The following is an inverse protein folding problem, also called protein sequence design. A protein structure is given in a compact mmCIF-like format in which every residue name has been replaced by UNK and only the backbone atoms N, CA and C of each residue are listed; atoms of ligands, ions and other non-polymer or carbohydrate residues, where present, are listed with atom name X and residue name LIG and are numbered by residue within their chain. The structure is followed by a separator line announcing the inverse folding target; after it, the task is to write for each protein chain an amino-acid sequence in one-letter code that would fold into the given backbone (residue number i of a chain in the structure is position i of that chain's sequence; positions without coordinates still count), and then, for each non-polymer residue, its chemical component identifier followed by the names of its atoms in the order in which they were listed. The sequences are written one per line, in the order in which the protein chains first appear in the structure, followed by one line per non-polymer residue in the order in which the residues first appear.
data_IF_638118486553
#
_entry.id   IF_638118486553
#
_cell.length_a   1.000
_cell.length_b   1.000
_cell.length_c   1.000
_cell.angle_alpha   90.00
_cell.angle_beta   90.00
_cell.angle_gamma   90.00
#
_symmetry.space_group_name_H-M   'P 1'
#
loop_
_entity.id
_entity.type
_entity.pdbx_description
1 polymer ?
#
# COMPACT_ATOMS: atom_id res chain seq x y z
N UNK A 1 6.60 2.20 14.00
CA UNK A 1 5.61 2.75 15.38
C UNK A 1 4.94 2.40 15.96
N UNK A 2 3.99 2.27 14.78
CA UNK A 2 2.33 1.48 15.65
C UNK A 2 2.57 0.12 16.31
N UNK A 3 3.30 -0.56 15.49
CA UNK A 3 3.50 -1.99 16.57
C UNK A 3 3.98 -1.87 17.53
N UNK A 4 5.20 -0.86 17.69
CA UNK A 4 5.81 -1.08 18.73
C UNK A 4 4.78 -0.66 20.67
N UNK A 5 3.64 0.51 20.06
CA UNK A 5 2.37 0.42 21.12
C UNK A 5 1.95 -0.57 21.82
N UNK A 6 1.72 -1.50 20.15
CA UNK A 6 0.68 -2.53 20.29
C UNK A 6 2.09 -3.50 21.31
N UNK A 7 2.91 -3.72 21.18
CA UNK A 7 4.05 -4.89 21.49
C UNK A 7 3.72 -4.29 23.66
N UNK A 8 3.95 -2.92 23.47
CA UNK A 8 3.73 -2.40 24.88
C UNK A 8 2.50 -2.44 25.54
N UNK A 9 1.27 -2.61 25.11
CA UNK A 9 0.17 -3.13 25.62
C UNK A 9 0.29 -4.75 25.85
N UNK A 10 0.70 -5.68 24.52
CA UNK A 10 0.34 -7.15 24.91
C UNK A 10 1.35 -7.44 26.38
N UNK A 11 2.52 -6.81 26.26
CA UNK A 11 3.48 -7.07 27.56
C UNK A 11 2.66 -6.28 29.06
N UNK A 12 1.75 -5.10 28.97
CA UNK A 12 1.42 -4.69 30.15
C UNK A 12 0.44 -5.96 30.35
N UNK A 13 -0.78 -6.41 29.59
CA UNK A 13 -1.57 -7.15 29.73
C UNK A 13 -1.01 -8.55 30.25
N UNK A 14 0.17 -9.14 29.76
CA UNK A 14 0.95 -10.55 30.49
C UNK A 14 1.49 -10.16 31.57
N UNK A 15 1.58 -8.54 32.07
CA UNK A 15 1.59 -8.32 33.72
C UNK A 15 0.77 -7.93 34.55
N UNK A 16 -0.35 -7.83 34.19
CA UNK A 16 -1.06 -7.06 34.83
C UNK A 16 -2.83 -7.74 34.54
N UNK A 17 -3.07 -8.64 34.11
CA UNK A 17 -4.08 -9.27 34.08
C UNK A 17 -3.81 -11.16 34.52
N UNK A 18 -3.77 -11.28 35.65
CA UNK A 18 -3.93 -12.65 36.44
C UNK A 18 -4.70 -13.55 35.60
N UNK A 19 -3.63 -15.11 35.18
CA UNK A 19 -4.16 -16.11 34.47
C UNK A 19 -4.33 -15.71 33.00
N UNK A 20 -3.41 -14.80 32.22
CA UNK A 20 -3.77 -14.56 30.65
C UNK A 20 -2.53 -15.43 30.18
N UNK A 21 -1.49 -15.79 31.12
CA UNK A 21 -0.42 -16.80 30.55
C UNK A 21 -1.23 -17.92 30.54
N UNK A 22 -1.48 -18.10 31.57
CA UNK A 22 -2.29 -19.30 31.87
C UNK A 22 -3.27 -19.82 31.14
N UNK A 23 -3.97 -18.90 30.19
CA UNK A 23 -5.20 -19.21 29.23
C UNK A 23 -6.44 -19.32 29.66
N UNK A 24 -6.44 -18.85 31.16
CA UNK A 24 -7.78 -18.91 32.35
C UNK A 24 -8.83 -17.34 32.33
N UNK A 25 -7.67 -16.30 31.70
CA UNK A 25 -8.66 -14.50 31.66
C UNK A 25 -8.36 -14.61 29.98
N UNK A 26 -9.15 -13.83 29.66
CA UNK A 26 -9.46 -12.77 28.49
C UNK A 26 -8.44 -12.11 27.78
N UNK A 27 -7.70 -11.68 27.23
CA UNK A 27 -6.81 -10.29 26.35
C UNK A 27 -7.81 -9.41 26.30
N UNK A 28 -7.55 -8.06 26.98
CA UNK A 28 -8.39 -6.95 26.77
C UNK A 28 -7.91 -6.70 24.81
N UNK A 29 -8.49 -6.99 24.09
CA UNK A 29 -8.39 -6.99 22.40
C UNK A 29 -9.22 -5.71 22.02
N UNK A 30 -10.44 -5.33 22.80
CA UNK A 30 -10.57 -4.16 22.12
C UNK A 30 -9.78 -2.96 22.33
N UNK A 31 -9.23 -2.81 23.72
CA UNK A 31 -7.87 -1.75 23.86
C UNK A 31 -6.72 -2.26 22.72
N UNK A 32 -5.91 -3.18 22.82
CA UNK A 32 -5.34 -3.38 21.43
C UNK A 32 -5.74 -2.90 19.66
N UNK A 33 -6.82 -3.08 19.99
CA UNK A 33 -7.25 -2.72 18.36
C UNK A 33 -7.75 -0.69 18.31
N UNK A 34 -8.18 -0.86 19.75
CA UNK A 34 -8.03 1.24 19.89
C UNK A 34 -6.69 1.69 19.37
N UNK A 35 -5.72 1.09 20.08
CA UNK A 35 -4.17 1.52 20.03
C UNK A 35 -3.79 1.06 18.79
N UNK A 36 -3.98 0.11 17.83
CA UNK A 36 -3.77 -0.18 16.45
C UNK A 36 -4.43 1.02 15.16
N UNK A 37 -5.91 1.17 15.78
CA UNK A 37 -6.51 1.90 14.89
C UNK A 37 -5.96 3.72 15.09
N UNK A 38 -5.81 4.03 16.08
CA UNK A 38 -4.81 5.60 16.05
C UNK A 38 -3.80 5.59 16.01
N UNK A 39 -3.09 4.47 16.05
CA UNK A 39 -1.75 4.82 15.35
C UNK A 39 -1.73 4.21 13.67
N UNK A 40 -2.26 3.82 13.37
CA UNK A 40 -2.78 3.93 11.84
C UNK A 40 -3.26 4.90 11.24
N UNK A 41 -4.10 5.86 11.83
CA UNK A 41 -4.84 6.91 11.06
C UNK A 41 -3.61 8.25 11.44
N UNK A 42 -3.06 8.29 12.16
CA UNK A 42 -2.32 9.18 12.85
C UNK A 42 -1.01 8.73 11.56
N UNK A 43 -0.16 7.78 11.49
CA UNK A 43 0.55 7.56 10.53
C UNK A 43 0.22 7.96 8.54
N UNK A 44 -1.01 7.47 8.41
CA UNK A 44 -1.71 7.77 7.23
C UNK A 44 -1.52 9.12 7.11
N UNK A 45 -1.43 9.88 7.60
CA UNK A 45 -1.86 11.37 7.33
C UNK A 45 -0.65 12.15 6.71
N UNK A 46 0.61 11.75 7.05
CA UNK A 46 1.81 12.25 5.70
C UNK A 46 1.81 11.47 4.39
N UNK A 47 1.25 10.21 4.48
CA UNK A 47 1.32 9.45 2.92
C UNK A 47 0.38 10.21 2.21
N UNK A 48 -1.11 10.53 3.04
CA UNK A 48 -1.83 10.71 2.32
C UNK A 48 -1.80 12.13 1.92
N UNK A 49 -1.46 13.38 3.04
CA UNK A 49 -1.43 14.51 2.16
C UNK A 49 -0.32 14.92 1.36
N UNK A 50 0.35 14.26 1.30
CA UNK A 50 1.28 13.35 -0.15
C UNK A 50 0.83 13.70 -1.58
N UNK A 51 0.32 12.14 -1.38
CA UNK A 51 -0.30 12.24 -2.24
C UNK A 51 -1.31 13.22 -3.00
N UNK A 52 -1.94 14.35 -2.14
CA UNK A 52 -3.01 15.15 -2.63
C UNK A 52 -2.14 16.28 -2.49
N UNK A 53 -1.63 16.67 -2.02
CA UNK A 53 -0.45 18.17 -2.09
C UNK A 53 0.12 17.88 -3.74
N UNK A 54 0.80 16.55 -3.58
CA UNK A 54 2.15 16.89 -4.90
C UNK A 54 1.48 17.06 -6.16
N UNK A 55 0.30 16.37 -6.84
CA UNK A 55 -0.49 16.68 -7.81
C UNK A 55 -0.90 18.40 -8.07
N UNK A 56 -1.59 18.62 -6.78
CA UNK A 56 -2.27 20.04 -7.14
C UNK A 56 -0.66 21.20 -7.04
N UNK A 57 0.29 21.18 -5.97
CA UNK A 57 1.38 22.24 -6.27
C UNK A 57 2.14 21.39 -8.24
N UNK A 58 1.97 20.65 -8.28
CA UNK A 58 2.98 20.45 -9.69
C UNK A 58 1.91 20.57 -10.71
N UNK A 59 0.71 20.83 -10.47
CA UNK A 59 -0.35 20.99 -11.84
C UNK A 59 -0.62 22.47 -11.78
N UNK A 60 -0.38 23.29 -10.72
CA UNK A 60 -0.47 24.39 -10.72
C UNK A 60 0.49 25.28 -11.27
N UNK A 61 1.70 24.49 -10.98
CA UNK A 61 3.13 25.39 -11.69
C UNK A 61 3.13 25.02 -12.87
N UNK A 62 2.83 23.69 -13.41
CA UNK A 62 2.89 23.28 -15.02
C UNK A 62 2.07 22.05 -15.22
N UNK A 63 1.37 22.03 -16.08
CA UNK A 63 0.14 20.57 -16.71
C UNK A 63 0.91 19.69 -17.18
N UNK A 64 1.81 19.79 -17.87
CA UNK A 64 2.98 18.93 -18.82
C UNK A 64 3.92 17.90 -17.56
N UNK A 65 4.12 18.85 -16.36
CA UNK A 65 5.14 18.51 -15.42
C UNK A 65 3.95 17.04 -14.52
N UNK A 66 2.92 17.66 -14.16
CA UNK A 66 1.61 17.13 -13.62
C UNK A 66 1.85 15.89 -14.93
N UNK A 67 1.48 15.82 -15.75
CA UNK A 67 1.31 14.79 -16.25
C UNK A 67 2.02 13.35 -16.19
N UNK A 68 3.88 14.17 -16.39
CA UNK A 68 5.06 13.46 -16.04
C UNK A 68 5.14 12.74 -15.13
N UNK A 69 4.43 13.65 -13.52
CA UNK A 69 4.60 12.58 -12.48
C UNK A 69 3.88 11.90 -12.34
N UNK A 70 2.32 12.14 -12.95
CA UNK A 70 0.99 10.96 -12.79
C UNK A 70 1.80 9.64 -13.57
N UNK A 71 2.52 9.85 -14.59
CA UNK A 71 2.87 8.72 -15.67
C UNK A 71 4.08 8.11 -14.77
N UNK A 72 4.89 8.99 -14.35
CA UNK A 72 6.27 8.38 -13.53
C UNK A 72 6.01 7.45 -12.15
N UNK A 73 4.53 7.70 -11.56
CA UNK A 73 4.12 7.42 -10.35
C UNK A 73 3.16 6.36 -10.66
N UNK A 74 2.70 6.23 -11.93
CA UNK A 74 2.12 4.99 -12.31
C UNK A 74 2.44 3.69 -12.50
N UNK A 75 3.93 3.96 -13.77
CA UNK A 75 4.52 2.87 -13.88
C UNK A 75 5.44 3.09 -12.39
N UNK A 76 6.10 3.50 -11.79
CA UNK A 76 7.21 2.95 -10.36
C UNK A 76 6.17 2.48 -9.76
N UNK A 77 4.68 3.10 -9.07
CA UNK A 77 4.11 2.91 -8.15
C UNK A 77 3.36 1.37 -8.50
N UNK A 78 3.35 1.21 -9.82
CA UNK A 78 2.41 -0.40 -10.11
C UNK A 78 4.26 -1.25 -10.26
N UNK A 79 4.98 -1.29 -10.88
CA UNK A 79 6.33 -1.95 -10.55
C UNK A 79 6.31 -2.46 -9.28
N UNK A 80 6.08 -1.32 -8.35
CA UNK A 80 6.74 -1.35 -7.03
C UNK A 80 5.98 -1.89 -6.14
N UNK A 81 4.54 -1.72 -6.54
CA UNK A 81 3.70 -2.40 -5.62
C UNK A 81 2.98 -4.36 -5.86
N UNK A 82 3.72 -4.24 -7.32
CA UNK A 82 3.77 -5.72 -7.87
C UNK A 82 5.34 -6.69 -7.19
N UNK A 83 6.36 -6.02 -7.08
CA UNK A 83 7.39 -6.26 -6.60
C UNK A 83 7.34 -6.48 -5.28
N UNK A 84 6.50 -5.62 -4.09
CA UNK A 84 6.36 -6.22 -2.84
C UNK A 84 5.35 -6.82 -2.95
N UNK A 85 4.03 -6.96 -3.38
CA UNK A 85 2.94 -8.16 -3.00
C UNK A 85 4.17 -9.69 -3.44
N UNK A 86 4.58 -9.48 -4.53
CA UNK A 86 5.22 -10.70 -5.41
C UNK A 86 6.12 -11.46 -3.96
N UNK A 87 7.41 -10.78 -3.66
CA UNK A 87 8.21 -11.26 -2.76
C UNK A 87 7.71 -11.38 -1.58
N UNK A 88 6.97 -10.46 -0.98
CA UNK A 88 6.57 -10.92 0.32
C UNK A 88 5.54 -12.01 0.52
N UNK A 89 5.01 -12.54 -0.81
CA UNK A 89 4.05 -13.63 -0.49
C UNK A 89 5.19 -15.20 -1.36
N UNK A 90 6.09 -14.84 -1.40
CA UNK A 90 7.00 -15.64 -1.88
C UNK A 90 7.73 -16.46 -0.52
N UNK A 91 7.89 -15.07 0.30
CA UNK A 91 8.66 -15.81 1.72
C UNK A 91 7.09 -16.56 2.49
N UNK A 92 5.91 -15.84 2.47
CA UNK A 92 5.29 -16.51 3.25
C UNK A 92 4.78 -17.88 2.56
N UNK A 93 4.58 -18.18 1.55
CA UNK A 93 4.74 -19.30 0.77
C UNK A 93 5.83 -20.32 0.87
N UNK A 94 7.15 -20.05 0.78
CA UNK A 94 7.95 -21.18 1.41
C UNK A 94 8.07 -21.34 2.94
N UNK A 95 7.61 -20.87 3.58
CA UNK A 95 7.58 -20.68 5.33
C UNK A 95 6.51 -21.38 5.67
N UNK A 96 5.16 -21.51 4.28
CA UNK A 96 4.16 -22.68 4.74
C UNK A 96 4.55 -23.92 3.89
N UNK A 97 5.20 -23.47 3.17
CA UNK A 97 5.81 -25.28 2.48
C UNK A 97 6.86 -25.86 3.09
N UNK A 98 7.87 -25.32 4.33
CA UNK A 98 8.60 -26.18 4.79
C UNK A 98 7.71 -26.35 6.09
N UNK A 99 6.76 -25.36 6.07
CA UNK A 99 6.07 -26.45 7.60
C UNK A 99 5.05 -27.17 7.24
N UNK A 100 4.82 -28.14 5.89
CA UNK A 100 4.41 -29.05 5.48
C UNK A 100 5.46 -30.27 5.50
N UNK A 101 6.94 -30.08 6.18
CA UNK A 101 7.93 -31.05 6.45
C UNK A 101 8.88 -31.34 5.45
N UNK A 102 8.59 -29.94 4.34
CA UNK A 102 9.59 -29.89 3.86
C UNK A 102 10.95 -29.72 3.87
N UNK A 103 12.10 -29.90 3.58
CA UNK A 103 13.05 -29.40 3.86
C UNK A 103 13.68 -29.52 5.73
N UNK A 104 13.10 -29.90 5.97
CA UNK A 104 13.32 -30.31 7.58
C UNK A 104 12.25 -30.36 8.64
N UNK A 105 11.36 -29.47 7.49
CA UNK A 105 9.97 -29.47 8.58
C UNK A 105 10.39 -28.32 9.37
N UNK A 106 8.99 -27.78 10.58
CA UNK A 106 9.41 -26.70 11.37
C UNK A 106 10.23 -26.61 12.40
N UNK A 107 11.04 -25.96 12.71
CA UNK A 107 11.82 -25.56 13.55
C UNK A 107 13.42 -25.83 12.76
N UNK A 108 13.26 -26.15 11.79
CA UNK A 108 14.86 -26.45 10.96
C UNK A 108 15.43 -25.30 10.46
N UNK A 109 16.52 -25.20 10.53
CA UNK A 109 17.28 -24.14 9.98
C UNK A 109 16.80 -23.32 8.33
N UNK A 110 16.50 -24.05 7.14
CA UNK A 110 15.21 -23.97 6.29
C UNK A 110 14.42 -22.67 7.15
N UNK A 111 13.56 -23.24 7.81
CA UNK A 111 12.68 -22.26 8.49
C UNK A 111 12.29 -21.04 9.27
N UNK A 112 13.30 -21.45 10.03
CA UNK A 112 13.96 -20.14 10.77
C UNK A 112 14.66 -19.04 9.76
N UNK A 113 15.33 -19.30 8.94
CA UNK A 113 15.59 -18.85 7.19
C UNK A 113 14.30 -17.87 6.95
N UNK A 114 13.16 -18.68 6.39
CA UNK A 114 11.85 -18.32 5.84
C UNK A 114 11.36 -17.75 7.28
N UNK A 115 11.06 -17.58 8.45
CA UNK A 115 10.36 -16.72 9.30
C UNK A 115 11.21 -15.54 9.06
N UNK A 116 12.57 -15.53 9.14
CA UNK A 116 13.07 -14.14 9.16
C UNK A 116 12.27 -13.08 7.58
N UNK A 117 12.49 -14.13 6.43
CA UNK A 117 12.42 -13.65 5.35
C UNK A 117 10.68 -13.38 5.31
N UNK A 118 10.07 -14.21 5.69
CA UNK A 118 8.01 -13.49 6.23
C UNK A 118 8.18 -12.42 6.63
N UNK A 119 8.69 -12.18 7.88
CA UNK A 119 8.44 -11.03 8.97
C UNK A 119 9.14 -9.66 8.36
N UNK A 120 10.33 -9.78 7.25
CA UNK A 120 10.45 -8.71 6.14
C UNK A 120 9.31 -8.76 5.13
N UNK A 121 8.73 -9.92 4.48
CA UNK A 121 7.51 -9.85 3.57
C UNK A 121 6.40 -9.08 3.77
N UNK A 122 5.66 -9.24 5.02
CA UNK A 122 5.16 -9.19 5.38
C UNK A 122 4.17 -7.66 5.28
N UNK A 123 4.69 -6.57 5.79
CA UNK A 123 4.71 -5.37 5.60
C UNK A 123 5.17 -4.95 4.24
N UNK A 124 5.46 -5.52 3.27
CA UNK A 124 5.61 -5.81 1.73
C UNK A 124 4.20 -6.08 1.45
N UNK A 125 4.00 -7.09 1.37
CA UNK A 125 3.04 -7.58 1.05
C UNK A 125 1.50 -6.89 1.11
N UNK A 126 1.49 -6.86 2.55
CA UNK A 126 -0.09 -6.51 3.39
C UNK A 126 -0.15 -5.06 3.97
N UNK A 127 1.08 -4.33 3.45
CA UNK A 127 1.17 -2.72 3.41
C UNK A 127 1.30 -1.71 3.00
N UNK A 128 3.04 -2.21 2.35
CA UNK A 128 3.30 -1.08 1.63
C UNK A 128 2.94 -1.35 0.14
N UNK A 129 2.63 -2.98 -0.55
CA UNK A 129 2.23 -3.11 -1.41
C UNK A 129 0.68 -2.53 -1.83
N UNK A 130 -0.23 -3.38 -0.99
CA UNK A 130 -1.52 -2.01 -1.09
C UNK A 130 -1.33 -0.52 -0.64
N UNK A 131 -0.59 0.00 0.12
CA UNK A 131 -0.57 1.69 0.13
C UNK A 131 -0.31 2.35 -1.24
N UNK A 132 0.68 1.70 -1.73
CA UNK A 132 1.06 1.93 -3.17
C UNK A 132 -0.04 2.06 -4.76
N UNK A 133 -0.93 1.17 -4.22
CA UNK A 133 -2.09 1.10 -5.59
C UNK A 133 -3.20 2.28 -4.77
N UNK A 134 -3.23 2.58 -3.67
CA UNK A 134 -4.05 3.35 -3.13
C UNK A 134 -3.47 5.20 -3.59
N UNK A 135 -2.29 5.00 -3.36
CA UNK A 135 -1.80 6.67 -3.31
C UNK A 135 -1.56 6.98 -5.22
N UNK A 136 -1.36 5.87 -5.67
CA UNK A 136 -1.72 6.11 -7.27
C UNK A 136 -2.87 6.80 -7.73
N UNK A 137 -4.02 5.90 -7.37
CA UNK A 137 -5.43 6.37 -7.44
C UNK A 137 -6.08 8.11 -6.98
N UNK A 138 -5.34 7.87 -5.29
CA UNK A 138 -5.98 9.11 -5.22
C UNK A 138 -4.97 10.38 -5.35
N UNK A 139 -4.41 10.00 -6.33
CA UNK A 139 -3.58 11.11 -6.99
C UNK A 139 -4.09 11.47 -8.33
N UNK A 140 -4.18 10.18 -9.08
CA UNK A 140 -4.93 10.61 -10.20
C UNK A 140 -6.70 11.15 -10.12
N UNK A 141 -7.40 10.33 -9.18
CA UNK A 141 -8.31 11.45 -9.02
C UNK A 141 -8.15 12.71 -8.32
N UNK A 142 -7.47 13.27 -7.68
CA UNK A 142 -6.96 14.79 -7.64
C UNK A 142 -6.69 15.52 -8.89
N UNK A 143 -5.98 14.90 -9.77
CA UNK A 143 -5.41 15.44 -10.86
C UNK A 143 -7.05 15.74 -11.88
N UNK A 144 -7.88 14.55 -11.65
CA UNK A 144 -8.76 14.81 -12.64
C UNK A 144 -9.93 15.37 -12.09
N UNK A 145 -10.17 15.37 -10.84
CA UNK A 145 -10.82 16.33 -9.93
C UNK A 145 -10.45 17.98 -10.55
N UNK A 146 -9.27 18.29 -10.34
CA UNK A 146 -9.02 19.44 -10.12
C UNK A 146 -8.50 19.76 -12.36
N UNK A 147 -8.41 18.75 -13.01
CA UNK A 147 -8.28 19.25 -14.03
C UNK A 147 -9.00 20.63 -14.80
N UNK A 148 -10.04 21.08 -14.73
CA UNK A 148 -10.69 22.48 -15.21
C UNK A 148 -10.05 23.25 -14.36
N UNK A 149 -9.35 22.95 -13.36
CA UNK A 149 -8.92 24.31 -12.37
C UNK A 149 -7.49 24.93 -13.37
N UNK A 150 -6.99 23.55 -13.13
CA UNK A 150 -5.66 23.65 -13.99
C UNK A 150 -5.71 24.38 -15.16
N UNK A 151 -6.61 23.56 -16.04
CA UNK A 151 -6.75 24.69 -17.76
C UNK A 151 -7.21 25.84 -17.43
N UNK A 152 -7.96 26.08 -16.56
CA UNK A 152 -8.13 27.93 -16.69
C UNK A 152 -7.22 28.70 -15.80
N UNK A 153 -6.26 27.97 -15.07
CA UNK A 153 -4.86 29.10 -14.57
C UNK A 153 -3.85 28.79 -15.61
N UNK A 154 -4.17 27.92 -17.05
CA UNK A 154 -2.96 27.69 -17.53
C UNK A 154 -3.21 28.34 -19.23
N UNK A 155 -4.77 28.51 -19.24
CA UNK A 155 -5.08 29.05 -20.47
C UNK A 155 -5.44 27.97 -21.76
N UNK A 156 -5.16 26.60 -20.99
CA UNK A 156 -5.22 25.86 -22.42
C UNK A 156 -6.85 25.50 -22.37
N UNK A 157 -7.62 25.69 -23.57
CA UNK A 157 -8.42 25.00 -23.64
C UNK A 157 -8.40 23.50 -23.93
N UNK A 158 -9.29 22.60 -22.98
CA UNK A 158 -9.60 21.23 -22.99
C UNK A 158 -9.98 20.55 -24.33
N UNK A 159 -9.09 20.32 -25.52
CA UNK A 159 -9.81 19.78 -26.40
C UNK A 159 -10.52 18.46 -26.42
N UNK A 160 -11.40 18.55 -26.43
CA UNK A 160 -12.20 17.17 -25.97
C UNK A 160 -12.15 16.37 -26.82
N UNK A 161 -11.61 16.30 -28.48
CA UNK A 161 -11.54 15.82 -29.51
C UNK A 161 -10.38 15.04 -29.18
N UNK A 162 -9.37 15.69 -28.68
CA UNK A 162 -8.20 14.59 -27.99
C UNK A 162 -8.44 13.60 -27.05
N UNK A 163 -9.22 14.02 -26.08
CA UNK A 163 -9.53 12.55 -25.29
C UNK A 163 -10.45 12.05 -25.80
N UNK A 164 -11.29 12.13 -26.81
CA UNK A 164 -12.04 11.08 -27.36
C UNK A 164 -10.90 9.83 -28.17
N UNK A 165 -10.14 10.60 -29.15
CA UNK A 165 -8.83 10.14 -29.80
C UNK A 165 -8.32 9.07 -28.45
N UNK A 166 -7.59 9.04 -27.53
CA UNK A 166 -7.28 8.50 -26.60
C UNK A 166 -8.04 7.29 -26.48
N UNK A 167 -9.22 7.69 -25.78
CA UNK A 167 -9.90 7.03 -25.44
C UNK A 167 -10.06 5.72 -26.52
N UNK A 168 -10.80 6.06 -28.31
CA UNK A 168 -10.80 5.12 -28.78
C UNK A 168 -9.50 4.62 -29.11
N UNK A 169 -7.99 4.53 -29.43
CA UNK A 169 -7.29 4.16 -29.53
C UNK A 169 -7.03 2.98 -28.17
N UNK A 170 -7.31 3.68 -26.84
CA UNK A 170 -7.54 2.58 -25.93
C UNK A 170 -8.34 1.44 -26.16
N UNK A 171 -9.24 2.02 -26.79
CA UNK A 171 -10.83 0.73 -27.10
C UNK A 171 -10.43 -0.45 -28.11
N UNK A 172 -9.51 0.30 -28.61
CA UNK A 172 -9.01 -0.72 -30.03
C UNK A 172 -7.77 -1.25 -29.39
N UNK A 173 -6.59 -1.07 -28.94
CA UNK A 173 -5.60 -1.81 -28.30
C UNK A 173 -6.19 -3.06 -27.35
N UNK A 174 -7.25 -2.44 -26.67
CA UNK A 174 -8.18 -3.56 -25.60
C UNK A 174 -8.76 -4.40 -26.37
N UNK A 175 -9.81 -4.19 -26.97
CA UNK A 175 -10.39 -5.47 -28.64
C UNK A 175 -9.20 -5.95 -29.07
N UNK A 176 -7.91 -5.65 -29.32
CA UNK A 176 -7.09 -6.22 -30.35
C UNK A 176 -5.82 -7.40 -29.24
N UNK A 177 -6.20 -6.89 -27.98
CA UNK A 177 -5.54 -8.13 -26.89
C UNK A 177 -6.52 -9.20 -26.52
N UNK A 178 -7.67 -8.90 -26.29
CA UNK A 178 -8.69 -10.05 -25.86
C UNK A 178 -9.30 -10.59 -27.88
N UNK A 179 -9.26 -10.36 -28.87
CA UNK A 179 -9.31 -11.04 -30.21
C UNK A 179 -8.08 -12.17 -30.12
#
# INVERSE_FOLDING_TARGET
RAAAGMVEEVRRQFREIPGLMEGTAKPDSARCVDISTRAALREMVVPGLVAVIAPVVVGYFSINALGGILAGATVTGVLMALFMANSGGAWDNAKKYIETGAHGGKGSDPHKAAVVGDTVGDPFKDTAGPAMNILIKLMSVVALVLAPWFARIHGTEVDVSTASTILDAIRAAFSALLG
#
